data_IF_466182331245
#
_entry.id   IF_466182331245
#
_cell.length_a   1.000
_cell.length_b   1.000
_cell.length_c   1.000
_cell.angle_alpha   90.00
_cell.angle_beta   90.00
_cell.angle_gamma   90.00
#
_symmetry.space_group_name_H-M   'P 1'
#
loop_
_entity.id
_entity.type
_entity.pdbx_description
1 polymer ?
#
# COMPACT_ATOMS: atom_id res chain seq x y z
N UNK A 1 -4.38 -5.41 23.22
CA UNK A 1 -4.76 -5.99 22.16
C UNK A 1 -5.12 -4.73 20.70
N UNK A 2 -4.02 -4.11 20.35
CA UNK A 2 -4.03 -3.26 20.10
C UNK A 2 -4.31 -3.52 18.36
N UNK A 3 -4.97 -4.18 17.62
CA UNK A 3 -5.26 -4.88 16.39
C UNK A 3 -6.03 -3.89 15.47
N UNK A 4 -6.76 -2.71 15.78
CA UNK A 4 -7.11 -2.25 14.91
C UNK A 4 -7.40 -0.65 14.96
N UNK A 5 -6.65 -1.02 13.75
CA UNK A 5 -6.62 0.34 12.70
C UNK A 5 -5.89 -0.11 11.33
N UNK A 6 -6.46 -1.62 10.66
CA UNK A 6 -6.12 -1.67 9.47
C UNK A 6 -7.05 -1.37 8.39
N UNK A 7 -6.87 -0.41 7.47
CA UNK A 7 -8.10 0.17 6.41
C UNK A 7 -8.03 -0.49 5.29
N UNK A 8 -8.84 -1.04 5.10
CA UNK A 8 -8.45 -1.98 3.81
C UNK A 8 -8.74 -0.84 2.83
N UNK A 9 -8.20 -0.59 1.70
CA UNK A 9 -7.68 0.19 0.62
C UNK A 9 -8.35 -0.90 -0.80
N UNK A 10 -9.05 -0.61 -1.84
CA UNK A 10 -8.99 -1.28 -2.73
C UNK A 10 -8.12 -0.84 -3.84
N UNK A 11 -7.07 -1.70 -4.49
CA UNK A 11 -6.13 -0.66 -5.74
C UNK A 11 -6.01 -2.10 -6.58
N UNK A 12 -5.34 -2.00 -8.01
CA UNK A 12 -5.23 -2.69 -8.80
C UNK A 12 -4.12 -2.62 -9.14
N UNK A 13 -3.49 -3.89 -9.48
CA UNK A 13 -1.75 -4.79 -10.06
C UNK A 13 -1.59 -3.86 -10.96
N UNK A 14 -0.12 -2.95 -10.95
CA UNK A 14 0.40 -2.54 -11.86
C UNK A 14 0.86 -3.55 -13.23
N UNK A 15 0.90 -4.81 -12.88
CA UNK A 15 1.35 -5.86 -13.70
C UNK A 15 0.65 -6.51 -14.90
N UNK A 16 -0.65 -6.69 -13.78
CA UNK A 16 -1.86 -7.75 -14.17
C UNK A 16 -3.39 -6.83 -14.36
N UNK A 17 -3.66 -5.40 -13.96
CA UNK A 17 -4.23 -4.96 -13.91
C UNK A 17 -5.83 -5.87 -13.39
N UNK A 18 -5.25 -6.97 -11.70
CA UNK A 18 -6.22 -7.57 -11.32
C UNK A 18 -6.61 -6.46 -9.73
N UNK A 19 -7.62 -6.46 -9.34
CA UNK A 19 -8.51 -5.74 -8.58
C UNK A 19 -7.56 -6.69 -6.99
N UNK A 20 -7.70 -5.95 -6.20
CA UNK A 20 -7.16 -6.32 -4.93
C UNK A 20 -7.30 -5.70 -3.60
N UNK A 21 -7.95 -6.32 -2.63
CA UNK A 21 -7.66 -5.37 -0.84
C UNK A 21 -6.33 -5.50 -0.44
N UNK A 22 -5.64 -4.54 0.10
CA UNK A 22 -4.71 -3.93 1.07
C UNK A 22 -4.97 -3.32 2.01
N UNK A 23 -4.64 -3.84 3.02
CA UNK A 23 -4.78 -3.85 4.67
C UNK A 23 -3.45 -2.57 4.49
N UNK A 24 -3.79 -1.25 4.89
CA UNK A 24 -2.80 -0.60 5.73
C UNK A 24 -2.69 0.10 6.80
N UNK A 25 -1.78 -0.37 6.95
CA UNK A 25 -1.65 0.38 8.91
C UNK A 25 -0.71 1.58 9.18
N UNK A 26 -1.51 2.37 9.24
CA UNK A 26 -1.19 4.04 9.79
C UNK A 26 -0.32 4.01 10.85
N UNK A 27 -0.55 3.46 11.90
CA UNK A 27 0.19 3.51 12.50
C UNK A 27 1.98 3.51 12.51
N UNK A 28 2.51 3.07 11.60
CA UNK A 28 3.58 3.02 10.78
C UNK A 28 4.48 4.58 10.25
N UNK A 29 3.20 5.58 10.67
CA UNK A 29 3.78 6.64 9.58
C UNK A 29 4.35 6.61 8.11
N UNK A 30 4.73 7.64 7.65
CA UNK A 30 4.87 7.47 5.83
C UNK A 30 5.88 6.79 6.00
N UNK A 31 5.42 5.39 4.81
CA UNK A 31 6.96 3.97 4.84
C UNK A 31 6.16 3.68 3.10
N UNK A 32 7.68 3.03 2.79
CA UNK A 32 7.34 2.38 1.98
C UNK A 32 7.62 0.62 2.36
N UNK A 33 6.60 -0.02 1.56
CA UNK A 33 6.89 -1.78 1.71
C UNK A 33 6.69 -2.10 0.59
N UNK A 34 6.88 -3.96 0.09
CA UNK A 34 6.71 -4.26 -1.13
C UNK A 34 5.77 -5.76 -0.75
N UNK A 35 4.77 -5.29 -1.56
CA UNK A 35 3.80 -6.79 -1.52
C UNK A 35 3.46 -7.62 -2.60
N UNK A 36 3.08 -8.75 -3.15
CA UNK A 36 3.37 -9.72 -4.21
C UNK A 36 2.01 -9.82 -4.43
N UNK A 37 2.05 -9.61 -5.93
CA UNK A 37 0.01 -9.67 -6.47
C UNK A 37 -0.38 -10.94 -6.24
N UNK A 38 -1.33 -10.98 -5.66
CA UNK A 38 -2.25 -12.82 -5.50
C UNK A 38 -2.45 -13.50 -6.54
N UNK A 39 -2.45 -12.53 -7.77
CA UNK A 39 -2.82 -13.18 -9.15
C UNK A 39 -1.34 -13.77 -10.27
N UNK A 40 -0.94 -12.78 -10.44
CA UNK A 40 0.76 -12.94 -11.14
C UNK A 40 1.87 -12.94 -10.22
N UNK A 41 1.65 -12.82 -9.28
CA UNK A 41 3.07 -13.34 -7.98
C UNK A 41 4.19 -11.85 -8.41
N UNK A 42 4.21 -11.09 -8.70
CA UNK A 42 4.79 -9.87 -9.25
C UNK A 42 4.99 -8.98 -8.53
N UNK A 43 6.13 -8.41 -7.83
CA UNK A 43 6.37 -7.58 -6.53
C UNK A 43 5.85 -6.37 -7.00
N UNK A 44 4.74 -5.97 -6.15
CA UNK A 44 4.46 -4.34 -6.16
C UNK A 44 5.14 -3.51 -5.19
N UNK A 45 5.82 -2.34 -5.43
CA UNK A 45 6.37 -1.45 -4.67
C UNK A 45 4.57 -0.80 -4.13
N UNK A 46 4.63 -0.37 -2.70
CA UNK A 46 3.70 0.61 -2.32
C UNK A 46 4.45 1.63 -1.18
N UNK A 47 4.14 2.70 -1.40
CA UNK A 47 4.37 3.87 -1.06
C UNK A 47 3.09 4.50 -0.26
N UNK A 48 3.28 4.76 1.17
CA UNK A 48 2.43 4.97 2.08
C UNK A 48 2.76 6.20 2.08
N UNK A 49 1.98 7.65 2.17
CA UNK A 49 2.04 8.96 2.98
C UNK A 49 1.05 9.33 3.95
N UNK A 50 1.77 9.08 5.45
CA UNK A 50 0.54 9.29 6.74
C UNK A 50 0.92 11.15 7.04
N UNK A 51 0.08 12.16 7.00
CA UNK A 51 -0.09 13.14 8.05
C UNK A 51 0.78 13.12 9.04
N UNK A 52 1.75 13.83 9.51
CA UNK A 52 2.56 13.20 10.71
C UNK A 52 1.69 14.91 11.90
N UNK A 53 0.80 15.15 11.60
CA UNK A 53 0.31 16.00 12.06
C UNK A 53 -1.16 15.39 12.53
N UNK A 54 -1.98 14.71 12.21
CA UNK A 54 -3.30 14.27 11.51
C UNK A 54 -3.29 12.66 12.07
N UNK A 55 -2.23 12.49 11.71
CA UNK A 55 -2.31 10.72 11.42
C UNK A 55 -2.65 10.02 10.23
N UNK A 56 -3.66 11.25 9.67
CA UNK A 56 -4.51 10.28 8.25
C UNK A 56 -3.65 10.25 6.66
N UNK A 57 -4.48 9.33 6.24
CA UNK A 57 -3.77 8.95 5.11
C UNK A 57 -4.00 9.95 4.22
N UNK A 58 -2.46 10.29 3.75
CA UNK A 58 -2.39 11.41 2.55
C UNK A 58 -2.52 10.91 1.10
N UNK A 59 -1.73 9.96 0.96
CA UNK A 59 -1.48 9.32 -0.69
C UNK A 59 -1.29 7.81 -0.21
N UNK A 60 -1.10 6.75 -1.56
CA UNK A 60 -1.25 5.94 -1.54
C UNK A 60 -1.07 5.47 -2.94
N UNK A 61 0.50 4.81 -3.23
CA UNK A 61 0.76 4.93 -4.36
C UNK A 61 1.26 3.47 -4.35
N UNK A 62 0.74 2.37 -5.94
CA UNK A 62 1.43 1.14 -6.21
C UNK A 62 2.08 1.26 -6.91
N UNK A 63 3.48 0.85 -7.36
CA UNK A 63 4.32 1.23 -8.75
C UNK A 63 4.70 -0.34 -8.59
N UNK A 64 5.42 -0.60 -10.10
CA UNK A 64 5.87 -1.36 -10.02
C UNK A 64 7.61 -1.57 -9.62
N UNK A 65 8.54 -2.53 -9.72
CA UNK A 65 10.08 -2.51 -8.95
C UNK A 65 11.03 -1.78 -9.77
N UNK A 66 10.68 -1.75 -11.36
CA UNK A 66 11.47 -0.92 -11.85
C UNK A 66 10.87 1.14 -12.08
N UNK A 67 9.76 1.15 -11.67
CA UNK A 67 8.97 2.58 -11.26
C UNK A 67 9.74 3.07 -10.57
N UNK A 68 11.12 4.00 -11.12
CA UNK A 68 11.60 5.33 -10.32
C UNK A 68 10.70 6.44 -9.37
N UNK A 69 10.48 6.12 -8.46
CA UNK A 69 8.95 6.73 -7.88
C UNK A 69 10.15 8.17 -6.68
#
# INVERSE_FOLDING_TARGET
MHEENLEPQEMYCPYCDTPFELLIDRSQGSHATWEDCPRCCAPIQLRIEVSPASGELVSLAAGRDDDVL
#
